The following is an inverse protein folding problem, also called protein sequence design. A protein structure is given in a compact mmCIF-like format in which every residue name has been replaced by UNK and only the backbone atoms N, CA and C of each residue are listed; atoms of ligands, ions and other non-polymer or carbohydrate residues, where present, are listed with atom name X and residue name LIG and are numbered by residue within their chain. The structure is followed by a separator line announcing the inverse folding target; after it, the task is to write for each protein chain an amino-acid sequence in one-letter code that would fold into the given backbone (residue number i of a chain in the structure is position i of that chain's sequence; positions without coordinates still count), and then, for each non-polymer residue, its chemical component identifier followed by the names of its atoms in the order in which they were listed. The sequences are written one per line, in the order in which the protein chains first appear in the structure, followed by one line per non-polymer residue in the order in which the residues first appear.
data_IF_146010778173
#
_entry.id   IF_146010778173
#
_cell.length_a   1.000
_cell.length_b   1.000
_cell.length_c   1.000
_cell.angle_alpha   90.00
_cell.angle_beta   90.00
_cell.angle_gamma   90.00
#
_symmetry.space_group_name_H-M   'P 1'
#
loop_
_entity.id
_entity.type
_entity.pdbx_description
1 polymer ?
#
# COMPACT_ATOMS: atom_id res chain seq x y z
N UNK A 1 11.89 -21.41 2.87
CA UNK A 1 10.51 -20.35 3.23
C UNK A 1 9.33 -20.74 1.93
N UNK A 2 8.44 -20.66 2.78
CA UNK A 2 7.13 -21.22 1.97
C UNK A 2 6.73 -19.29 1.43
N UNK A 3 6.17 -19.61 -0.01
CA UNK A 3 5.52 -18.54 -0.56
C UNK A 3 4.48 -17.60 -0.03
N UNK A 4 4.25 -16.50 -0.18
CA UNK A 4 3.44 -15.36 0.87
C UNK A 4 2.23 -15.84 0.15
N UNK A 5 1.07 -16.24 0.79
CA UNK A 5 -0.33 -16.36 0.30
C UNK A 5 -0.90 -14.82 0.47
N UNK A 6 -0.37 -14.01 1.36
CA UNK A 6 -1.00 -12.86 2.13
C UNK A 6 0.09 -11.41 1.64
N UNK A 7 -0.62 -10.33 1.08
CA UNK A 7 0.73 -9.34 0.49
C UNK A 7 0.41 -8.25 1.83
N UNK A 8 0.21 -7.64 3.04
CA UNK A 8 -0.02 -6.56 3.45
C UNK A 8 0.42 -5.17 2.81
N UNK A 9 -0.40 -4.65 1.86
CA UNK A 9 0.65 -3.26 1.69
C UNK A 9 -0.04 -1.88 1.93
N UNK A 10 0.85 -1.04 2.57
CA UNK A 10 0.43 0.73 2.49
C UNK A 10 0.02 0.91 1.12
N UNK A 11 -0.33 1.78 1.44
CA UNK A 11 -0.74 2.51 0.31
C UNK A 11 -0.84 4.29 0.77
N UNK A 12 0.00 5.18 -0.24
CA UNK A 12 -0.16 6.45 -0.47
C UNK A 12 -1.55 6.87 -1.04
N UNK A 13 -1.35 8.36 -1.44
CA UNK A 13 -2.71 8.88 -2.36
C UNK A 13 -1.52 9.67 -3.87
N UNK A 14 -0.28 9.56 -3.87
CA UNK A 14 0.38 9.78 -5.24
C UNK A 14 -0.48 9.50 -6.34
N UNK A 15 -1.08 8.11 -6.54
CA UNK A 15 -1.77 7.76 -7.86
C UNK A 15 -2.35 8.93 -8.20
N UNK A 16 -3.57 9.43 -7.55
CA UNK A 16 -4.01 10.20 -7.65
C UNK A 16 -3.63 11.73 -7.68
N UNK A 17 -2.65 12.03 -6.82
CA UNK A 17 -2.34 13.57 -6.39
C UNK A 17 -1.20 13.79 -6.92
N UNK A 18 -0.67 12.69 -7.62
CA UNK A 18 1.35 13.56 -8.01
C UNK A 18 1.12 12.52 -9.60
N UNK A 19 0.61 11.23 -9.30
CA UNK A 19 0.73 11.00 -10.93
C UNK A 19 -0.14 11.34 -12.08
N UNK A 20 -1.57 11.46 -11.94
CA UNK A 20 -2.70 12.01 -12.62
C UNK A 20 -3.13 13.77 -12.36
N UNK A 21 -3.23 14.19 -11.30
CA UNK A 21 -3.56 15.06 -10.83
C UNK A 21 -2.70 16.48 -11.54
N UNK A 22 -1.38 16.39 -11.47
CA UNK A 22 -0.80 17.40 -12.72
C UNK A 22 -1.22 16.75 -13.69
N UNK A 23 -1.74 16.66 -14.84
CA UNK A 23 -1.56 16.57 -15.75
C UNK A 23 -2.70 17.54 -16.70
N UNK A 24 -3.46 18.02 -15.63
CA UNK A 24 -4.17 19.23 -15.88
C UNK A 24 -2.96 20.59 -15.87
N UNK A 25 -2.26 20.53 -15.41
CA UNK A 25 -1.42 21.38 -15.15
C UNK A 25 0.01 21.40 -16.62
N UNK A 26 -0.44 20.83 -17.29
CA UNK A 26 0.31 20.10 -17.94
C UNK A 26 0.18 21.45 -19.44
N UNK A 27 1.41 22.25 -20.02
CA UNK A 27 1.08 23.34 -20.91
C UNK A 27 1.56 22.35 -22.68
N UNK A 28 1.64 20.62 -22.62
CA UNK A 28 1.90 20.35 -23.90
C UNK A 28 0.42 19.38 -23.87
N UNK A 29 0.09 19.03 -25.29
CA UNK A 29 -1.00 17.80 -25.45
C UNK A 29 -0.62 16.30 -24.94
N UNK A 30 -2.03 16.28 -24.38
CA UNK A 30 -2.26 15.22 -23.50
C UNK A 30 -2.50 13.85 -24.66
N UNK A 31 -2.28 12.81 -24.26
CA UNK A 31 -2.06 11.55 -24.70
C UNK A 31 -3.48 10.89 -24.77
N UNK A 32 -3.90 10.08 -25.71
CA UNK A 32 -5.20 9.42 -25.19
C UNK A 32 -5.44 9.39 -23.63
N UNK A 33 -4.54 8.11 -23.37
CA UNK A 33 -4.41 7.75 -21.82
C UNK A 33 -4.68 8.87 -20.73
N UNK A 34 -3.96 10.02 -21.19
CA UNK A 34 -3.75 10.72 -19.88
C UNK A 34 -5.23 11.75 -20.25
N UNK A 35 -5.87 11.72 -21.05
CA UNK A 35 -6.91 12.31 -21.50
C UNK A 35 -8.18 11.71 -20.58
N UNK A 36 -7.98 10.36 -20.84
CA UNK A 36 -9.01 9.37 -20.22
C UNK A 36 -9.06 9.49 -18.68
N UNK A 37 -7.59 9.73 -18.38
CA UNK A 37 -6.96 9.86 -16.82
C UNK A 37 -7.76 10.67 -15.85
N UNK A 38 -7.74 11.60 -16.95
CA UNK A 38 -7.99 12.97 -16.46
C UNK A 38 -9.55 13.59 -16.30
N UNK A 39 -10.27 13.24 -17.10
CA UNK A 39 -11.59 13.19 -17.41
C UNK A 39 -12.11 12.34 -16.08
N UNK A 40 -11.56 11.08 -15.96
CA UNK A 40 -12.59 10.37 -14.83
C UNK A 40 -11.78 10.86 -13.69
N UNK A 41 -10.77 11.45 -13.49
CA UNK A 41 -10.67 12.31 -12.10
C UNK A 41 -11.50 13.17 -11.92
N UNK A 42 -11.51 14.03 -13.08
CA UNK A 42 -12.83 15.39 -13.25
C UNK A 42 -14.54 14.41 -12.31
N UNK A 43 -14.58 13.81 -13.24
CA UNK A 43 -15.82 13.15 -13.56
C UNK A 43 -16.17 12.50 -11.88
N UNK A 44 -14.75 12.18 -11.32
CA UNK A 44 -14.89 11.13 -9.85
C UNK A 44 -15.55 9.09 -11.13
N UNK A 45 -15.21 9.00 -11.93
CA UNK A 45 -15.54 7.89 -12.67
C UNK A 45 -14.38 6.59 -12.09
N UNK A 46 -14.27 5.88 -11.68
CA UNK A 46 -13.04 5.10 -10.64
C UNK A 46 -12.87 3.86 -11.62
N UNK A 47 -13.99 3.28 -12.05
CA UNK A 47 -14.14 2.27 -13.05
C UNK A 47 -13.24 2.95 -14.06
N UNK A 48 -13.80 4.21 -15.00
CA UNK A 48 -12.93 4.40 -16.23
C UNK A 48 -11.42 4.40 -15.83
N UNK A 49 -11.05 5.00 -14.86
CA UNK A 49 -9.94 5.28 -14.06
C UNK A 49 -9.20 4.00 -14.32
N UNK A 50 -9.30 2.98 -13.60
CA UNK A 50 -9.12 1.73 -13.87
C UNK A 50 -8.98 1.14 -15.17
N UNK A 51 -9.77 0.78 -16.14
CA UNK A 51 -9.58 0.67 -17.50
C UNK A 51 -8.89 1.38 -18.20
N UNK A 52 -8.96 2.64 -17.77
CA UNK A 52 -7.50 3.18 -18.41
C UNK A 52 -6.19 3.23 -18.44
N UNK A 53 -6.34 2.63 -16.89
CA UNK A 53 -5.15 2.52 -16.23
C UNK A 53 -4.67 1.06 -16.42
N UNK A 54 -5.41 -0.19 -16.66
CA UNK A 54 -5.53 -1.51 -16.87
C UNK A 54 -5.04 -1.70 -18.60
N UNK A 55 -4.93 -0.73 -19.59
CA UNK A 55 -4.47 -0.68 -21.04
C UNK A 55 -2.94 -0.13 -20.78
N UNK A 56 -1.82 -0.34 -19.28
CA UNK A 56 -0.94 0.24 -18.97
C UNK A 56 -0.21 -1.05 -18.47
N UNK A 57 1.25 -1.36 -19.06
CA UNK A 57 1.86 -2.32 -18.75
C UNK A 57 1.66 -2.02 -16.96
N UNK A 58 2.41 -2.98 -15.78
CA UNK A 58 2.20 -3.05 -14.93
C UNK A 58 3.15 -2.42 -13.90
N UNK A 59 4.43 -1.79 -14.74
CA UNK A 59 5.39 -1.43 -14.27
C UNK A 59 5.41 0.15 -14.69
N UNK A 60 4.58 0.32 -15.30
CA UNK A 60 4.33 1.66 -16.03
C UNK A 60 4.07 2.73 -14.47
N UNK A 61 4.86 3.87 -14.27
CA UNK A 61 4.62 4.94 -13.84
C UNK A 61 3.74 5.52 -13.32
N UNK A 62 2.80 5.32 -14.38
CA UNK A 62 0.89 5.62 -14.24
C UNK A 62 0.08 4.97 -13.51
N UNK A 63 0.54 3.91 -13.22
CA UNK A 63 0.14 2.68 -12.45
C UNK A 63 0.02 2.86 -11.07
N UNK A 64 1.00 3.82 -10.64
CA UNK A 64 1.04 3.87 -9.18
C UNK A 64 2.56 2.68 -8.48
N UNK A 65 2.67 3.41 -6.97
CA UNK A 65 3.76 2.50 -6.08
C UNK A 65 2.96 1.30 -6.10
N UNK A 66 1.95 1.07 -5.84
CA UNK A 66 1.39 -0.21 -5.37
C UNK A 66 1.40 -1.05 -6.33
N UNK A 67 0.86 -0.87 -7.03
CA UNK A 67 0.59 -1.82 -8.42
C UNK A 67 2.45 -2.31 -9.03
N UNK A 68 2.89 -1.02 -9.66
CA UNK A 68 4.44 -1.52 -9.76
C UNK A 68 4.92 -2.48 -9.02
N UNK A 69 4.98 -1.83 -7.02
CA UNK A 69 5.73 -3.22 -6.36
C UNK A 69 4.72 -4.09 -6.43
N UNK A 70 3.90 -4.74 -6.34
CA UNK A 70 3.20 -5.90 -6.27
C UNK A 70 3.60 -6.54 -7.86
N UNK A 71 3.72 -6.01 -8.65
CA UNK A 71 3.78 -6.78 -10.09
C UNK A 71 5.26 -7.16 -9.56
N UNK A 72 6.22 -6.11 -9.60
CA UNK A 72 7.67 -7.21 -8.76
C UNK A 72 7.62 -7.96 -8.16
N UNK A 73 6.92 -7.85 -7.01
CA UNK A 73 7.02 -9.05 -5.91
C UNK A 73 6.39 -10.35 -6.18
N UNK A 74 5.44 -10.00 -7.19
CA UNK A 74 5.07 -11.74 -8.13
C UNK A 74 6.16 -11.94 -8.90
N UNK A 75 6.95 -11.28 -9.68
CA UNK A 75 7.71 -11.61 -10.46
C UNK A 75 9.44 -12.15 -9.71
N UNK A 76 9.88 -11.44 -8.77
CA UNK A 76 11.18 -11.40 -8.68
C UNK A 76 11.31 -12.15 -6.94
N UNK A 77 10.32 -12.02 -6.15
CA UNK A 77 9.78 -12.72 -5.06
C UNK A 77 9.19 -14.33 -4.58
N UNK A 78 9.60 -14.65 -3.56
CA UNK A 78 8.41 -15.94 -2.75
C UNK A 78 7.11 -15.38 -2.43
N UNK A 79 6.68 -14.95 -3.39
CA UNK A 79 4.78 -14.71 -3.15
C UNK A 79 3.93 -15.68 -4.22
N UNK A 80 3.41 -16.12 -3.56
CA UNK A 80 2.02 -16.86 -3.99
C UNK A 80 1.65 -16.01 -5.93
N UNK A 81 1.46 -16.94 -7.34
CA UNK A 81 0.84 -16.11 -8.19
C UNK A 81 -0.23 -14.99 -8.12
N UNK A 82 -1.17 -15.94 -7.26
CA UNK A 82 -2.74 -14.69 -7.03
C UNK A 82 -2.36 -14.90 -5.76
N UNK A 83 -1.72 -13.64 -4.84
CA UNK A 83 -2.30 -14.05 -3.07
C UNK A 83 -2.35 -12.68 -2.72
N UNK A 84 -3.41 -13.32 -1.79
CA UNK A 84 -4.86 -12.19 -1.23
C UNK A 84 -3.84 -10.78 -0.51
N UNK A 85 -4.11 -9.30 -1.83
CA UNK A 85 -3.85 -7.99 -0.83
C UNK A 85 -4.36 -7.59 -0.29
N UNK A 86 -3.90 -7.19 0.97
CA UNK A 86 -4.76 -6.22 2.09
C UNK A 86 -4.14 -4.91 1.92
N UNK A 87 -4.90 -4.48 1.52
CA UNK A 87 -4.38 -2.60 0.96
C UNK A 87 -4.70 -1.75 2.34
N UNK A 88 -3.76 -0.86 2.94
CA UNK A 88 -4.06 -0.32 4.09
C UNK A 88 -4.19 1.15 3.97
N UNK A 89 -5.13 1.51 3.58
CA UNK A 89 -5.24 3.10 3.45
C UNK A 89 -5.61 3.90 4.45
N UNK A 90 -5.32 5.14 4.11
CA UNK A 90 -5.73 6.51 4.99
C UNK A 90 -6.82 6.66 5.09
N UNK A 91 -7.55 7.00 6.09
CA UNK A 91 -8.74 7.32 6.67
C UNK A 91 -8.68 9.11 6.23
N UNK A 92 -8.67 9.37 5.36
CA UNK A 92 -8.99 10.76 4.00
C UNK A 92 -9.45 10.32 2.93
N UNK A 93 -10.15 11.31 2.50
CA UNK A 93 -10.95 10.86 0.76
C UNK A 93 -10.20 10.78 -0.05
N UNK A 94 -9.15 11.27 -0.34
CA UNK A 94 -8.01 10.69 -1.19
C UNK A 94 -7.82 9.33 -1.28
N UNK A 95 -7.39 8.92 0.31
CA UNK A 95 -7.21 7.38 0.88
C UNK A 95 -8.29 6.60 0.19
N UNK A 96 -9.93 6.71 0.53
CA UNK A 96 -10.49 6.22 0.31
C UNK A 96 -11.06 5.80 -1.35
N UNK A 97 -10.66 7.09 -2.19
CA UNK A 97 -10.65 7.07 -3.32
C UNK A 97 -9.52 6.17 -4.05
N UNK A 98 -8.18 6.84 -3.87
CA UNK A 98 -7.39 5.48 -4.22
C UNK A 98 -7.57 4.36 -3.89
N UNK A 99 -8.32 3.93 -2.27
CA UNK A 99 -8.27 2.69 -2.42
C UNK A 99 -9.22 1.79 -3.30
N UNK A 100 -10.21 2.61 -3.90
CA UNK A 100 -11.14 2.32 -4.71
C UNK A 100 -10.49 1.85 -6.09
N UNK A 101 -9.94 2.36 -6.57
CA UNK A 101 -9.37 2.54 -8.02
C UNK A 101 -8.36 1.53 -7.78
N UNK A 102 -7.66 0.94 -6.72
CA UNK A 102 -6.62 0.33 -6.57
C UNK A 102 -7.38 -1.52 -6.59
N UNK A 103 -8.74 -1.03 -5.91
CA UNK A 103 -9.55 -2.59 -5.82
C UNK A 103 -10.14 -2.58 -6.97
N UNK A 104 -10.45 -1.92 -7.91
CA UNK A 104 -10.95 -2.43 -9.43
C UNK A 104 -9.67 -2.58 -10.20
N UNK A 105 -8.54 -1.70 -9.80
CA UNK A 105 -7.55 -2.14 -11.21
C UNK A 105 -6.52 -3.23 -10.67
N UNK A 106 -6.88 -3.54 -9.26
CA UNK A 106 -5.39 -4.79 -9.15
C UNK A 106 -5.70 -6.11 -9.75
N UNK A 107 -7.49 -6.17 -9.71
CA UNK A 107 -7.71 -7.74 -10.65
C UNK A 107 -7.98 -7.74 -11.98
N UNK A 108 -7.48 -6.31 -12.60
CA UNK A 108 -7.45 -6.31 -14.34
C UNK A 108 -5.56 -6.92 -14.40
N UNK A 109 -4.93 -6.97 -13.60
CA UNK A 109 -3.28 -7.06 -13.42
C UNK A 109 -3.25 -8.34 -12.85
N UNK A 110 -4.46 -9.17 -12.38
CA UNK A 110 -4.50 -10.81 -11.93
C UNK A 110 -4.48 -11.09 -10.72
N UNK A 111 -4.40 -9.98 -9.80
CA UNK A 111 -4.73 -9.90 -8.09
C UNK A 111 -6.21 -10.33 -7.77
N UNK A 112 -6.71 -11.63 -7.58
CA UNK A 112 -7.93 -11.33 -7.81
C UNK A 112 -8.72 -11.09 -6.48
N UNK A 113 -7.65 -11.17 -5.64
CA UNK A 113 -8.45 -10.96 -4.06
C UNK A 113 -7.73 -10.22 -3.24
N UNK A 114 -8.57 -9.17 -2.99
CA UNK A 114 -8.39 -7.36 -2.86
C UNK A 114 -9.22 -7.03 -1.76
N UNK A 115 -8.23 -7.17 -0.36
CA UNK A 115 -9.06 -6.33 0.57
C UNK A 115 -9.02 -4.96 1.07
N UNK A 116 -9.88 -3.87 1.64
CA UNK A 116 -9.37 -2.86 1.68
C UNK A 116 -9.63 -2.48 3.19
N UNK A 117 -8.90 -2.43 3.78
CA UNK A 117 -8.66 -1.50 5.33
C UNK A 117 -8.67 0.02 5.29
N UNK A 118 -9.38 0.60 5.76
CA UNK A 118 -9.63 2.33 6.53
C UNK A 118 -8.46 1.72 7.40
N UNK A 119 -7.96 3.19 8.10
CA UNK A 119 -6.41 2.92 9.35
C UNK A 119 -7.86 4.11 9.97
N UNK A 120 -8.90 4.02 10.75
CA UNK A 120 -8.92 4.92 11.63
C UNK A 120 -8.27 6.15 12.16
N UNK A 121 -8.06 7.11 11.92
CA UNK A 121 -7.17 8.42 12.34
C UNK A 121 -6.33 8.63 11.97
N UNK A 122 -6.26 7.55 10.81
CA UNK A 122 -4.59 8.08 9.91
C UNK A 122 -5.12 8.90 9.07
N UNK A 123 -4.98 10.12 9.06
CA UNK A 123 -5.49 11.49 8.67
C UNK A 123 -4.28 12.46 8.70
N UNK A 124 -3.95 13.29 7.57
CA UNK A 124 -3.06 14.34 7.65
C UNK A 124 -3.57 15.66 8.34
N UNK A 125 -5.64 15.67 8.41
CA UNK A 125 -6.26 17.01 8.56
C UNK A 125 -5.77 17.24 10.52
N UNK A 126 -5.45 16.30 10.84
CA UNK A 126 -5.14 16.25 12.91
C UNK A 126 -4.04 15.36 13.09
N UNK A 127 -3.08 16.62 13.42
CA UNK A 127 -1.62 15.47 13.76
C UNK A 127 -1.92 14.43 15.28
N UNK A 128 -2.07 15.27 16.18
CA UNK A 128 -2.35 14.21 17.39
C UNK A 128 -3.48 13.45 17.21
N UNK A 129 -4.33 13.78 16.26
CA UNK A 129 -5.01 12.51 16.02
C UNK A 129 -4.35 11.04 15.02
N UNK A 130 -3.57 11.76 14.15
CA UNK A 130 -2.86 10.92 13.40
C UNK A 130 -1.34 10.66 14.26
N UNK A 131 -0.94 10.83 15.52
CA UNK A 131 -0.06 9.99 16.32
C UNK A 131 -0.94 9.39 17.30
N UNK A 132 -2.08 9.40 17.77
CA UNK A 132 -2.44 8.92 18.99
C UNK A 132 -3.43 7.96 18.89
N UNK A 133 -4.15 8.05 17.26
CA UNK A 133 -5.38 7.07 16.61
C UNK A 133 -4.66 6.42 15.64
N UNK A 134 -4.18 7.14 14.60
CA UNK A 134 -4.14 6.27 13.30
C UNK A 134 -2.98 6.05 13.35
N UNK A 135 -1.78 5.77 14.13
CA UNK A 135 -0.41 5.10 13.84
C UNK A 135 -0.88 3.72 14.66
N UNK A 136 -1.50 4.05 15.85
CA UNK A 136 -2.27 2.43 16.76
C UNK A 136 -2.87 1.71 16.29
N UNK A 137 -3.99 2.58 15.34
CA UNK A 137 -4.62 1.21 14.61
C UNK A 137 -3.93 0.85 13.38
N UNK A 138 -2.97 1.61 12.52
CA UNK A 138 -2.45 1.09 11.68
C UNK A 138 -1.57 -0.35 12.23
N UNK A 139 -0.49 -0.32 13.37
CA UNK A 139 -0.22 -1.16 14.33
C UNK A 139 -1.14 -2.39 14.56
N UNK A 140 -2.43 -2.14 14.91
CA UNK A 140 -3.12 -2.59 15.60
C UNK A 140 -3.61 -3.49 14.17
N UNK A 141 -4.14 -2.75 12.91
CA UNK A 141 -4.50 -3.83 11.65
C UNK A 141 -3.47 -4.61 11.02
N UNK A 142 -2.13 -3.98 10.89
CA UNK A 142 -1.10 -4.74 10.80
C UNK A 142 -0.77 -6.37 11.51
N UNK A 143 -0.82 -6.16 12.62
CA UNK A 143 -1.03 -7.32 13.67
C UNK A 143 -2.06 -8.28 13.51
N UNK A 144 -3.40 -7.47 13.50
CA UNK A 144 -4.54 -8.56 13.26
C UNK A 144 -4.75 -9.47 12.08
N UNK A 145 -3.94 -8.59 11.07
CA UNK A 145 -4.02 -9.24 9.59
C UNK A 145 -3.01 -10.34 9.64
N UNK A 146 -1.45 -10.13 10.23
CA UNK A 146 -0.68 -11.73 10.35
C UNK A 146 -1.01 -12.47 11.30
N UNK A 147 -2.21 -12.24 12.73
CA UNK A 147 -2.24 -13.30 13.48
C UNK A 147 -3.45 -14.14 12.59
N UNK A 148 -4.39 -13.41 11.77
CA UNK A 148 -5.23 -13.70 10.61
C UNK A 148 -5.08 -15.17 9.69
N UNK A 149 -3.76 -14.50 9.50
CA UNK A 149 -3.49 -14.96 8.11
C UNK A 149 -1.87 -16.27 8.06
N UNK A 150 -1.50 -15.89 9.38
CA UNK A 150 -0.28 -16.67 9.88
C UNK A 150 0.64 -15.91 8.78
N UNK A 151 1.81 -15.72 10.35
CA UNK A 151 3.22 -15.04 9.91
C UNK A 151 4.18 -15.00 8.50
N UNK A 152 4.21 -16.49 8.51
CA UNK A 152 4.74 -17.55 8.18
C UNK A 152 4.34 -17.33 6.30
N UNK A 153 3.06 -16.76 5.99
CA UNK A 153 2.06 -16.80 5.16
C UNK A 153 2.13 -15.44 4.22
N UNK A 154 2.66 -14.58 5.03
CA UNK A 154 2.27 -13.00 5.43
C UNK A 154 3.51 -12.38 4.79
N UNK A 155 3.38 -11.63 3.85
CA UNK A 155 4.72 -10.47 3.63
C UNK A 155 3.97 -9.19 3.66
N UNK A 156 4.84 -7.90 4.00
CA UNK A 156 4.46 -6.65 3.79
C UNK A 156 5.29 -5.74 2.88
N UNK A 157 4.42 -5.31 1.60
CA UNK A 157 4.43 -4.54 0.99
C UNK A 157 4.46 -2.84 1.60
N UNK A 158 5.48 -2.53 1.51
CA UNK A 158 5.89 -0.64 2.78
C UNK A 158 6.02 0.07 2.13
N UNK A 159 6.31 0.23 0.35
CA UNK A 159 6.56 1.24 -0.43
C UNK A 159 5.85 2.30 -0.76
N UNK A 160 4.38 2.62 -0.36
CA UNK A 160 3.75 3.63 -0.75
C UNK A 160 3.10 4.09 1.02
N UNK A 161 2.24 5.17 1.08
CA UNK A 161 2.16 6.00 2.24
C UNK A 161 2.84 6.59 2.79
N UNK A 162 2.33 7.40 4.40
CA UNK A 162 3.19 8.16 4.92
C UNK A 162 4.72 7.50 5.25
N UNK A 163 5.62 8.16 5.38
CA UNK A 163 6.73 7.84 6.08
C UNK A 163 6.41 6.66 7.19
N UNK A 164 5.88 7.68 8.52
CA UNK A 164 5.26 6.89 9.77
C UNK A 164 4.66 5.60 9.48
N UNK A 165 4.06 5.30 8.64
CA UNK A 165 3.06 4.60 8.13
C UNK A 165 3.88 3.53 7.95
N UNK A 166 4.81 3.52 7.15
CA UNK A 166 5.83 3.09 5.97
C UNK A 166 7.20 2.44 7.35
N UNK A 167 6.97 3.22 8.39
CA UNK A 167 8.14 2.81 9.47
C UNK A 167 7.38 2.18 10.06
N UNK A 168 6.03 2.03 10.89
CA UNK A 168 5.39 1.18 11.43
C UNK A 168 5.32 -0.01 10.94
N UNK A 169 4.67 0.04 9.67
CA UNK A 169 5.04 -1.74 8.69
C UNK A 169 6.38 -1.98 9.05
N UNK A 170 7.25 -1.73 8.88
CA UNK A 170 8.29 -2.04 8.57
C UNK A 170 9.37 -2.67 10.21
N UNK A 171 8.74 -1.93 11.38
CA UNK A 171 8.69 -2.57 12.50
C UNK A 171 8.55 -3.51 12.69
N UNK A 172 6.96 -3.54 13.30
CA UNK A 172 6.34 -4.15 13.45
C UNK A 172 6.41 -5.85 12.37
N UNK A 173 6.93 -6.06 11.03
CA UNK A 173 7.19 -6.68 10.08
C UNK A 173 8.49 -7.62 10.78
N UNK A 174 9.87 -6.87 10.93
CA UNK A 174 11.09 -7.28 11.46
C UNK A 174 10.61 -8.33 12.76
N UNK A 175 10.03 -7.45 13.34
CA UNK A 175 9.24 -8.01 15.31
C UNK A 175 8.68 -9.69 15.01
N UNK A 176 7.95 -9.08 14.05
CA UNK A 176 6.62 -10.32 14.17
C UNK A 176 7.85 -11.64 12.90
N UNK A 177 8.61 -11.47 12.23
CA UNK A 177 9.84 -11.82 11.61
C UNK A 177 8.59 -12.30 10.03
N UNK A 178 7.74 -11.50 9.80
CA UNK A 178 7.34 -11.48 8.12
C UNK A 178 8.18 -10.38 7.59
N UNK A 179 8.34 -11.02 6.24
CA UNK A 179 9.73 -10.57 5.65
C UNK A 179 8.66 -9.07 4.92
N UNK A 180 9.20 -7.95 4.75
CA UNK A 180 9.16 -6.35 4.66
C UNK A 180 9.98 -6.50 3.31
N UNK A 181 9.21 -5.57 2.63
CA UNK A 181 9.44 -5.05 0.96
C UNK A 181 9.58 -3.42 0.21
N UNK A 182 10.39 -3.30 0.08
CA UNK A 182 10.07 -1.88 -0.20
C UNK A 182 10.71 -1.32 -1.97
N UNK A 183 9.99 -0.78 -2.80
CA UNK A 183 10.02 -0.40 -4.06
C UNK A 183 10.97 0.96 -3.97
N UNK A 184 12.53 1.24 -4.07
CA UNK A 184 13.17 2.44 -4.29
C UNK A 184 12.85 2.97 -5.76
N UNK A 185 12.80 4.31 -5.98
CA UNK A 185 12.52 4.87 -6.89
C UNK A 185 13.38 4.99 -7.94
N UNK A 186 14.29 4.95 -7.57
CA UNK A 186 16.15 5.22 -8.66
C UNK A 186 16.59 4.23 -9.24
N UNK A 187 16.09 2.54 -8.77
CA UNK A 187 16.82 1.68 -9.08
C UNK A 187 15.21 0.49 -10.20
N UNK A 188 14.13 0.98 -9.95
CA UNK A 188 13.36 0.30 -10.47
C UNK A 188 13.14 -0.90 -9.77
N UNK A 189 13.68 -1.46 -8.48
CA UNK A 189 13.66 -3.08 -7.94
C UNK A 189 13.20 -2.88 -6.72
N UNK A 190 12.76 -4.29 -6.34
CA UNK A 190 12.16 -4.49 -5.29
C UNK A 190 13.02 -4.90 -4.19
N UNK A 191 13.42 -3.95 -2.71
CA UNK A 191 14.48 -4.39 -1.79
C UNK A 191 13.61 -5.41 -0.54
N UNK A 192 13.98 -6.30 -0.67
CA UNK A 192 13.83 -7.05 0.70
C UNK A 192 14.72 -6.47 2.16
N UNK A 193 14.25 -6.05 2.87
CA UNK A 193 14.54 -5.86 4.28
C UNK A 193 15.48 -6.60 4.49
N UNK A 194 16.87 -6.44 5.23
CA UNK A 194 17.64 -7.66 5.58
C UNK A 194 16.55 -8.00 7.17
N UNK A 195 16.88 -9.39 7.39
CA UNK A 195 16.44 -10.15 9.19
C UNK A 195 16.50 -8.63 10.19
N UNK A 196 16.23 -7.75 10.69
CA UNK A 196 17.05 -7.02 11.93
C UNK A 196 16.77 -7.81 13.16
N UNK A 197 18.13 -7.61 13.92
CA UNK A 197 17.96 -8.00 15.52
C UNK A 197 17.18 -7.13 16.31
N UNK A 198 15.67 -7.39 15.84
CA UNK A 198 14.63 -6.61 15.92
C UNK A 198 13.40 -7.41 16.68
N UNK A 199 12.89 -7.72 18.17
CA UNK A 199 11.55 -8.79 18.76
C UNK A 199 10.78 -7.82 19.44
N UNK A 200 9.44 -8.02 20.00
CA UNK A 200 8.73 -7.25 20.71
C UNK A 200 9.45 -7.85 22.09
N UNK A 201 9.59 -6.62 22.65
CA UNK A 201 9.72 -6.43 23.81
C UNK A 201 8.45 -6.70 24.92
N UNK A 202 7.97 -7.58 25.47
CA UNK A 202 7.11 -7.85 26.32
C UNK A 202 6.66 -7.25 27.87
N UNK A 203 7.89 -6.85 27.98
CA UNK A 203 8.34 -6.03 29.52
C UNK A 203 7.92 -5.12 29.41
N UNK A 204 8.40 -4.17 27.60
CA UNK A 204 8.15 -2.90 27.72
C UNK A 204 6.81 -2.98 27.40
N UNK A 205 6.30 -3.69 26.51
CA UNK A 205 4.83 -3.48 26.31
C UNK A 205 3.81 -3.86 27.96
N UNK A 206 4.26 -4.58 28.59
CA UNK A 206 3.06 -4.28 30.09
C UNK A 206 3.34 -3.41 30.59
N UNK A 207 4.58 -2.62 31.07
CA UNK A 207 5.10 -1.42 31.45
C UNK A 207 4.21 -0.37 30.75
N UNK A 208 3.63 -0.52 29.92
CA UNK A 208 2.93 0.66 28.65
C UNK A 208 1.67 0.33 28.41
N UNK A 209 1.30 -0.96 28.67
CA UNK A 209 -0.14 -1.36 28.30
C UNK A 209 -1.07 -0.35 28.67
N UNK A 210 -0.82 0.11 29.93
CA UNK A 210 -2.19 0.92 30.45
C UNK A 210 -2.30 2.41 29.42
N UNK A 211 -1.34 2.90 28.32
CA UNK A 211 -1.19 4.25 27.43
C UNK A 211 -1.56 3.28 25.97
N UNK A 212 -1.95 2.06 25.91
CA UNK A 212 -2.26 1.53 24.63
C UNK A 212 -3.06 0.99 24.60
#
# INVERSE_FOLDING_TARGET
MIPASTVICTVGTSLLRTQIGPLSLLSRPLDMVEQRLLNALETQNWHSMADALAGLPPDDVRCGAEVNSLHLMRSNIRVNSDPRIVLMISDTEYGRQTGTVLTLLLPQFGFSSVELRTISGLSDADPQIFRRVGLRSLAREICMSIRNYGSEFCAINATGGYKAQIAIAVTIGQAARVPVYYKHELFNDIISFPPMPVAFDFSLWLKHSSLL
#
